data_IF_314736122845
#
_entry.id   IF_314736122845
#
_cell.length_a   1.000
_cell.length_b   1.000
_cell.length_c   1.000
_cell.angle_alpha   90.00
_cell.angle_beta   90.00
_cell.angle_gamma   90.00
#
_symmetry.space_group_name_H-M   'P 1'
#
loop_
_entity.id
_entity.type
_entity.pdbx_description
1 polymer ?
#
# COMPACT_ATOMS: atom_id res chain seq x y z
N UNK A 1 2.22 25.26 -5.99
CA UNK A 1 1.37 25.63 -5.29
C UNK A 1 0.26 24.81 -5.93
N UNK A 2 -0.08 23.76 -5.13
CA UNK A 2 -1.31 22.86 -6.19
C UNK A 2 -2.78 23.22 -5.99
N UNK A 3 -2.48 24.37 -4.81
CA UNK A 3 -4.12 25.00 -4.65
C UNK A 3 -4.96 24.29 -3.53
N UNK A 4 -5.99 24.30 -3.36
CA UNK A 4 -7.09 23.21 -2.68
C UNK A 4 -8.33 23.56 -2.93
N UNK A 5 -9.58 22.69 -2.49
CA UNK A 5 -10.57 23.64 -3.09
C UNK A 5 -12.01 23.72 -2.21
N UNK A 6 -10.57 24.54 -1.74
CA UNK A 6 -11.58 26.07 -0.91
C UNK A 6 -11.58 26.08 0.58
N UNK A 7 -10.74 24.41 1.15
CA UNK A 7 -10.14 24.68 2.71
C UNK A 7 -8.51 25.09 2.44
N UNK A 8 -7.84 24.77 3.60
CA UNK A 8 -6.93 25.10 4.21
C UNK A 8 -5.78 24.51 3.81
N UNK A 9 -5.85 22.89 3.34
CA UNK A 9 -4.78 22.35 2.83
C UNK A 9 -4.70 21.21 1.92
N UNK A 10 -4.07 21.10 0.96
CA UNK A 10 -3.79 19.87 0.08
C UNK A 10 -2.45 19.22 0.26
N UNK A 11 -2.85 17.73 0.24
CA UNK A 11 -1.75 16.76 0.71
C UNK A 11 -1.30 15.75 -0.41
N UNK A 12 -0.59 15.17 -1.08
CA UNK A 12 0.12 14.04 -2.09
C UNK A 12 -0.46 13.11 -1.36
N UNK A 13 -0.80 11.83 -1.31
CA UNK A 13 -1.21 10.60 -0.11
C UNK A 13 0.50 9.77 -0.78
N UNK A 14 1.17 9.15 0.35
CA UNK A 14 2.12 8.62 1.03
C UNK A 14 2.41 7.23 0.00
N UNK A 15 1.72 6.76 -0.88
CA UNK A 15 1.66 5.47 -1.83
C UNK A 15 2.73 5.64 -2.74
N UNK A 16 2.98 4.62 -3.53
CA UNK A 16 3.97 4.86 -4.47
C UNK A 16 4.30 5.59 -6.05
N UNK A 17 2.72 5.41 -6.36
CA UNK A 17 2.27 6.27 -7.43
C UNK A 17 1.25 7.27 -7.68
N UNK A 18 1.92 8.58 -7.42
CA UNK A 18 0.92 9.87 -7.39
C UNK A 18 1.62 11.09 -8.29
N UNK A 19 1.92 10.44 -9.27
CA UNK A 19 2.75 11.62 -10.29
C UNK A 19 2.72 10.89 -11.38
N UNK A 20 2.47 11.08 -12.70
CA UNK A 20 2.90 10.97 -14.17
C UNK A 20 4.13 11.18 -14.78
N UNK A 21 4.23 11.32 -15.91
CA UNK A 21 5.93 11.82 -16.20
C UNK A 21 4.76 13.26 -17.47
N UNK A 22 3.53 12.60 -17.79
CA UNK A 22 3.33 14.41 -17.97
C UNK A 22 2.54 15.01 -17.44
N UNK A 23 2.82 15.08 -16.32
CA UNK A 23 2.68 16.15 -14.94
C UNK A 23 1.41 15.91 -14.26
N UNK A 24 0.32 15.14 -14.60
CA UNK A 24 -0.52 14.77 -13.69
C UNK A 24 -0.39 14.18 -12.62
N UNK A 25 -1.13 14.57 -11.59
CA UNK A 25 -0.76 14.36 -10.10
C UNK A 25 -2.33 13.98 -9.65
N UNK A 26 -2.24 13.18 -8.31
CA UNK A 26 -3.26 12.94 -7.78
C UNK A 26 -3.69 13.32 -6.28
N UNK A 27 -4.08 13.90 -5.62
CA UNK A 27 -4.04 13.77 -4.17
C UNK A 27 -5.78 13.89 -3.23
N UNK A 28 -5.06 14.50 -1.90
CA UNK A 28 -6.19 14.85 -1.61
C UNK A 28 -6.49 16.50 -1.21
N UNK A 29 -7.23 16.90 -1.05
CA UNK A 29 -7.61 18.43 -0.97
C UNK A 29 -9.15 18.90 -0.03
N UNK A 30 -8.58 19.60 1.01
CA UNK A 30 -9.74 20.11 1.95
C UNK A 30 -11.01 21.00 0.88
N UNK A 31 -11.97 20.90 1.11
CA UNK A 31 -13.14 21.66 0.75
C UNK A 31 -13.06 22.76 1.79
N UNK A 32 -14.10 23.92 1.52
CA UNK A 32 -14.56 24.89 2.73
C UNK A 32 -15.54 24.19 3.39
N UNK A 33 -16.05 23.10 3.29
CA UNK A 33 -17.24 22.12 3.86
C UNK A 33 -16.71 21.23 4.92
N UNK A 34 -17.72 21.74 6.15
CA UNK A 34 -17.68 21.35 7.88
C UNK A 34 -17.82 20.18 7.41
N UNK A 35 -17.15 18.72 7.34
CA UNK A 35 -17.57 17.17 7.90
C UNK A 35 -18.66 16.89 8.30
N UNK A 36 -20.08 16.49 7.72
CA UNK A 36 -21.51 16.03 8.64
C UNK A 36 -21.59 15.59 9.33
N UNK A 37 -20.19 14.35 9.74
CA UNK A 37 -19.72 13.31 10.79
C UNK A 37 -19.11 13.44 12.22
N UNK A 38 -18.67 14.96 12.00
CA UNK A 38 -18.01 15.59 13.42
C UNK A 38 -18.89 15.14 15.24
N UNK A 39 -18.12 14.61 15.70
CA UNK A 39 -16.57 14.54 15.48
C UNK A 39 -15.97 12.91 15.05
N UNK A 40 -16.77 12.12 14.57
CA UNK A 40 -16.32 11.06 13.72
C UNK A 40 -15.71 11.29 12.77
N UNK A 41 -15.27 12.43 11.86
CA UNK A 41 -14.56 13.20 10.84
C UNK A 41 -13.77 12.15 10.19
N UNK A 42 -13.50 12.50 8.51
CA UNK A 42 -12.73 11.84 7.80
C UNK A 42 -11.14 11.97 7.63
N UNK A 43 -11.06 13.58 8.51
CA UNK A 43 -9.64 14.01 8.55
C UNK A 43 -10.11 14.49 9.98
N UNK A 44 -9.03 14.76 10.87
CA UNK A 44 -8.80 15.43 12.15
C UNK A 44 -9.13 16.90 11.96
N UNK A 45 -8.99 17.67 11.06
CA UNK A 45 -9.67 19.08 10.80
C UNK A 45 -11.25 18.99 10.52
N UNK A 46 -12.05 18.05 10.20
CA UNK A 46 -13.19 17.63 10.25
C UNK A 46 -14.20 18.71 9.16
N UNK A 47 -12.87 19.08 7.93
CA UNK A 47 -13.83 19.12 6.75
C UNK A 47 -13.61 17.97 5.82
N UNK A 48 -14.71 18.51 4.61
CA UNK A 48 -15.17 17.37 3.57
C UNK A 48 -14.01 17.69 2.94
N UNK A 49 -13.33 16.35 2.68
CA UNK A 49 -11.61 16.22 1.88
C UNK A 49 -12.42 15.53 0.56
N UNK A 50 -11.80 15.90 -1.02
CA UNK A 50 -12.06 14.99 -1.77
C UNK A 50 -10.59 15.08 -2.59
N UNK A 51 -11.13 13.72 -3.02
CA UNK A 51 -9.27 13.06 -4.17
C UNK A 51 -9.52 14.39 -5.40
N UNK A 52 -8.18 14.68 -5.72
CA UNK A 52 -8.37 15.68 -6.63
C UNK A 52 -7.36 15.21 -7.53
N UNK A 53 -7.13 15.16 -8.72
CA UNK A 53 -6.42 15.81 -10.23
C UNK A 53 -5.87 16.63 -10.40
N UNK A 54 -4.48 17.20 -10.63
CA UNK A 54 -3.97 18.19 -10.96
C UNK A 54 -3.03 18.10 -11.86
N UNK A 55 -3.31 19.01 -13.27
CA UNK A 55 -2.23 19.15 -14.19
C UNK A 55 -2.61 20.33 -15.23
N UNK A 56 -1.07 21.02 -15.43
CA UNK A 56 -0.71 22.20 -15.84
C UNK A 56 -1.62 23.15 -15.26
N UNK A 57 -1.73 23.54 -13.85
CA UNK A 57 -2.17 24.44 -12.84
C UNK A 57 -3.43 24.11 -13.09
N UNK A 58 -4.47 23.34 -13.44
CA UNK A 58 -6.06 23.07 -13.16
C UNK A 58 -5.79 21.76 -11.99
N UNK A 59 -6.59 22.08 -11.03
CA UNK A 59 -7.07 21.70 -9.89
C UNK A 59 -8.61 20.96 -10.33
N UNK A 60 -8.53 19.57 -10.62
CA UNK A 60 -10.43 19.20 -11.03
C UNK A 60 -10.43 18.22 -9.75
N UNK A 61 -11.36 18.35 -9.01
CA UNK A 61 -12.07 17.71 -7.80
C UNK A 61 -13.05 16.52 -8.63
N UNK A 62 -12.38 15.24 -8.23
CA UNK A 62 -12.73 14.03 -8.12
C UNK A 62 -14.09 13.53 -7.87
N UNK A 63 -14.04 14.07 -6.83
CA UNK A 63 -15.66 13.89 -6.03
C UNK A 63 -15.31 12.89 -5.11
N UNK A 64 -16.63 12.65 -4.40
CA UNK A 64 -17.11 11.17 -3.56
C UNK A 64 -18.47 10.57 -4.33
N UNK A 65 -18.69 9.24 -3.77
CA UNK A 65 -19.78 8.38 -4.41
C UNK A 65 -20.94 8.68 -3.98
N UNK A 66 -22.11 8.94 -4.56
CA UNK A 66 -23.26 9.54 -4.66
C UNK A 66 -23.75 9.02 -2.90
N UNK A 67 -24.13 10.42 -2.17
CA UNK A 67 -24.36 10.50 -0.76
C UNK A 67 -23.24 10.73 0.31
N UNK A 68 -22.16 10.00 0.03
CA UNK A 68 -20.35 10.29 0.61
C UNK A 68 -20.33 11.16 0.56
N UNK A 69 -19.29 11.98 2.02
CA UNK A 69 -19.06 13.57 2.00
C UNK A 69 -17.72 13.03 1.46
N UNK A 70 -16.99 12.44 1.76
CA UNK A 70 -15.09 12.36 1.21
C UNK A 70 -14.65 11.06 0.43
N UNK A 71 -13.27 11.79 0.27
CA UNK A 71 -13.22 10.60 -1.06
C UNK A 71 -11.10 10.98 -0.49
N UNK A 72 -9.93 10.27 -1.31
CA UNK A 72 -8.84 9.78 -1.10
C UNK A 72 -8.26 9.00 -2.28
N UNK A 73 -7.46 9.91 -2.91
CA UNK A 73 -7.27 9.13 -4.11
C UNK A 73 -5.56 8.54 -3.27
N UNK A 74 -5.25 7.15 -3.97
CA UNK A 74 -3.67 6.71 -3.32
C UNK A 74 -3.19 6.30 -4.52
N UNK A 75 -3.50 6.14 -5.98
CA UNK A 75 -2.86 5.81 -6.83
C UNK A 75 -3.11 6.27 -8.34
N UNK A 76 -2.45 6.54 -8.92
CA UNK A 76 -2.89 6.89 -10.15
C UNK A 76 -1.90 5.80 -11.49
N UNK A 77 -2.65 5.54 -12.46
CA UNK A 77 -1.74 4.56 -13.56
C UNK A 77 -1.27 5.42 -14.55
N UNK A 78 -1.12 4.71 -15.40
CA UNK A 78 -0.24 5.45 -17.37
C UNK A 78 -1.30 5.90 -17.73
N UNK A 79 -2.71 5.46 -17.85
CA UNK A 79 -3.92 5.73 -18.11
C UNK A 79 -4.77 7.15 -17.44
N UNK A 80 -4.24 7.36 -16.42
CA UNK A 80 -5.24 8.85 -15.39
C UNK A 80 -6.29 8.07 -15.29
N UNK A 81 -5.91 6.57 -14.51
CA UNK A 81 -6.89 6.07 -13.71
C UNK A 81 -6.92 5.87 -12.42
N UNK A 82 -7.26 6.52 -11.73
CA UNK A 82 -6.94 6.78 -9.73
C UNK A 82 -7.61 5.40 -9.19
N UNK A 83 -6.65 4.74 -8.72
CA UNK A 83 -7.69 4.12 -7.38
C UNK A 83 -7.78 4.45 -5.81
N UNK A 84 -8.65 4.88 -5.07
CA UNK A 84 -8.22 5.15 -3.55
C UNK A 84 -9.87 4.53 -2.90
N UNK A 85 -10.37 5.44 -2.41
CA UNK A 85 -11.41 4.91 -1.45
C UNK A 85 -12.03 6.43 -1.02
N UNK A 86 -13.57 6.28 -0.96
CA UNK A 86 -14.57 7.15 -0.64
C UNK A 86 -15.66 6.81 0.46
N UNK A 87 -16.00 7.71 0.65
CA UNK A 87 -17.51 6.98 1.98
C UNK A 87 -18.72 7.09 0.76
N UNK A 88 -19.56 6.65 1.26
CA UNK A 88 -20.92 6.33 0.17
C UNK A 88 -22.00 6.69 1.36
N UNK A 89 -21.74 7.58 2.08
CA UNK A 89 -23.32 8.02 3.03
C UNK A 89 -24.03 7.34 3.40
N UNK A 90 -23.27 5.97 3.63
CA UNK A 90 -24.26 4.89 5.11
C UNK A 90 -23.29 5.08 6.23
N UNK A 91 -23.42 4.74 7.07
CA UNK A 91 -23.13 4.27 8.85
C UNK A 91 -22.71 3.08 8.84
N UNK A 92 -21.43 2.62 9.32
CA UNK A 92 -21.28 1.37 9.54
C UNK A 92 -21.86 1.24 11.15
N UNK A 93 -22.26 -0.36 10.99
CA UNK A 93 -23.42 -0.57 12.21
C UNK A 93 -22.74 -1.29 13.27
N UNK A 94 -21.17 -1.62 12.49
CA UNK A 94 -20.40 -2.19 13.75
C UNK A 94 -19.19 -1.24 14.40
N UNK A 95 -18.84 0.04 13.49
CA UNK A 95 -18.20 0.95 14.33
C UNK A 95 -18.70 2.19 14.52
N UNK A 96 -19.78 2.01 14.20
CA UNK A 96 -20.39 3.72 14.24
C UNK A 96 -19.82 4.83 13.36
N UNK A 97 -18.84 4.62 12.37
CA UNK A 97 -18.09 5.33 11.68
C UNK A 97 -18.65 5.53 10.35
N UNK A 98 -18.49 6.41 9.51
CA UNK A 98 -19.09 6.30 7.90
C UNK A 98 -18.24 5.52 7.30
N UNK A 99 -19.25 4.53 6.70
CA UNK A 99 -18.39 3.80 5.49
C UNK A 99 -17.71 4.45 4.48
N UNK A 100 -16.72 3.66 4.01
CA UNK A 100 -15.72 3.66 3.24
C UNK A 100 -15.81 2.77 1.94
N UNK A 101 -15.33 2.90 0.65
CA UNK A 101 -15.64 2.06 -0.45
C UNK A 101 -14.40 2.16 -1.25
N UNK A 102 -13.55 0.78 -1.84
CA UNK A 102 -12.61 0.93 -2.32
C UNK A 102 -13.31 1.56 -3.81
N UNK A 103 -12.76 2.42 -3.87
CA UNK A 103 -12.71 3.40 -5.60
C UNK A 103 -12.14 3.13 -6.71
N UNK A 104 -12.66 3.53 -8.18
CA UNK A 104 -11.84 3.67 -9.32
C UNK A 104 -12.41 4.98 -9.96
N UNK A 105 -11.90 5.97 -10.20
CA UNK A 105 -11.96 7.29 -10.95
C UNK A 105 -11.47 6.79 -12.43
N UNK A 106 -12.24 7.20 -13.43
CA UNK A 106 -11.91 7.51 -14.85
C UNK A 106 -12.92 8.23 -14.73
N UNK A 107 -12.46 9.17 -16.52
CA UNK A 107 -13.16 9.91 -17.40
C UNK A 107 -14.51 9.37 -16.82
N UNK A 108 -14.96 8.47 -16.93
CA UNK A 108 -16.65 8.07 -17.29
C UNK A 108 -17.19 8.29 -16.01
N UNK A 109 -16.27 8.38 -14.50
CA UNK A 109 -16.74 8.73 -13.21
C UNK A 109 -16.15 7.77 -12.55
N UNK A 110 -16.65 7.48 -11.14
CA UNK A 110 -16.34 6.82 -9.60
C UNK A 110 -16.97 5.72 -10.24
N UNK A 111 -16.37 4.65 -10.29
CA UNK A 111 -16.29 3.21 -10.02
C UNK A 111 -16.62 2.66 -8.61
N UNK A 112 -17.46 2.10 -7.75
CA UNK A 112 -17.34 1.29 -6.60
C UNK A 112 -16.87 0.15 -6.92
N UNK A 113 -16.31 -0.25 -6.19
CA UNK A 113 -15.62 -1.96 -6.16
C UNK A 113 -16.09 -2.61 -5.30
N UNK A 114 -17.13 -2.26 -4.10
CA UNK A 114 -17.87 -3.28 -3.54
C UNK A 114 -16.90 -3.32 -2.59
N UNK A 115 -17.11 -4.45 -1.72
CA UNK A 115 -16.71 -5.32 -0.84
C UNK A 115 -16.58 -6.36 -0.49
N UNK A 116 -16.12 -7.43 0.11
CA UNK A 116 -16.63 -8.97 0.26
C UNK A 116 -17.58 -9.29 1.13
N UNK A 117 -18.68 -8.61 1.06
CA UNK A 117 -19.82 -8.75 1.95
C UNK A 117 -20.01 -8.22 2.94
N UNK A 118 -18.36 -7.72 3.41
CA UNK A 118 -18.46 -6.40 4.98
C UNK A 118 -18.97 -4.79 4.47
N UNK A 119 -19.03 -4.28 5.70
CA UNK A 119 -19.17 -3.07 5.62
C UNK A 119 -18.12 -1.95 4.87
N UNK A 120 -16.94 -2.11 4.32
CA UNK A 120 -15.60 -1.09 4.51
C UNK A 120 -14.78 -1.80 3.74
N UNK A 121 -14.33 -1.26 2.39
CA UNK A 121 -13.13 -1.18 1.37
C UNK A 121 -12.26 -0.11 1.26
N UNK A 122 -11.01 0.11 0.71
CA UNK A 122 -10.29 0.64 -0.05
C UNK A 122 -9.31 0.04 -1.09
N UNK A 123 -9.27 0.81 -1.75
CA UNK A 123 -8.31 0.33 -3.23
C UNK A 123 -7.12 0.89 -2.76
N UNK A 124 -5.41 0.44 -2.85
CA UNK A 124 -4.34 1.03 -2.48
C UNK A 124 -3.66 1.23 -4.09
N UNK A 125 -3.97 0.20 -5.23
CA UNK A 125 -3.11 0.47 -6.45
C UNK A 125 -4.27 0.37 -7.82
N UNK A 126 -3.71 0.65 -8.76
CA UNK A 126 -4.65 0.00 -10.17
C UNK A 126 -3.22 -0.30 -11.18
N UNK A 127 -3.74 -0.74 -11.73
CA UNK A 127 -2.48 -1.50 -12.97
C UNK A 127 -3.48 -0.85 -14.61
N UNK A 128 -2.62 -1.00 -14.96
CA UNK A 128 -2.73 -0.38 -16.71
C UNK A 128 -3.40 -1.35 -17.20
N UNK A 129 -3.87 -2.53 -16.75
CA UNK A 129 -4.96 -3.14 -17.44
C UNK A 129 -5.97 -3.01 -16.49
N UNK A 130 -6.56 -2.02 -15.73
CA UNK A 130 -7.10 -1.54 -14.97
C UNK A 130 -8.19 -2.83 -13.90
N UNK A 131 -7.02 -3.49 -13.34
CA UNK A 131 -7.25 -4.64 -12.28
C UNK A 131 -6.62 -3.34 -10.97
N UNK A 132 -7.19 -3.48 -9.63
CA UNK A 132 -7.27 -3.02 -8.39
C UNK A 132 -7.21 -4.13 -7.38
N UNK A 133 -6.24 -3.30 -6.33
CA UNK A 133 -6.08 -4.34 -5.04
C UNK A 133 -6.07 -3.15 -3.90
N UNK A 134 -6.35 -3.72 -2.76
CA UNK A 134 -6.13 -3.09 -1.93
C UNK A 134 -6.90 -4.14 -0.31
N UNK A 135 -7.44 -3.16 0.42
CA UNK A 135 -8.24 -4.51 1.53
C UNK A 135 -9.83 -4.09 1.58
N UNK A 136 -10.28 -5.03 1.80
CA UNK A 136 -11.98 -5.24 1.95
C UNK A 136 -12.60 -5.75 3.40
N UNK A 137 -13.41 -5.80 3.92
CA UNK A 137 -14.04 -6.63 5.06
C UNK A 137 -15.12 -7.62 4.20
N UNK A 138 -14.92 -8.90 5.21
CA UNK A 138 -16.16 -9.56 5.05
C UNK A 138 -17.17 -10.01 5.70
N UNK A 139 -18.05 -11.07 6.36
CA UNK A 139 -18.26 -11.16 7.13
C UNK A 139 -18.65 -11.74 8.37
N UNK A 140 -17.37 -11.82 8.52
CA UNK A 140 -16.39 -12.72 9.78
C UNK A 140 -16.30 -11.99 10.88
N UNK A 141 -16.87 -11.78 11.77
CA UNK A 141 -16.07 -11.20 12.66
C UNK A 141 -14.81 -11.33 12.86
N UNK A 142 -14.14 -9.91 13.62
CA UNK A 142 -12.49 -10.23 13.99
C UNK A 142 -12.45 -9.08 14.99
N UNK A 143 -12.29 -9.13 16.37
CA UNK A 143 -12.02 -7.71 16.97
C UNK A 143 -10.61 -7.39 16.76
N UNK A 144 -10.12 -8.11 16.31
CA UNK A 144 -8.30 -7.54 16.35
C UNK A 144 -7.94 -7.36 14.55
N UNK A 145 -9.20 -6.98 13.92
CA UNK A 145 -8.72 -6.62 12.92
C UNK A 145 -8.21 -5.74 12.90
N UNK A 146 -7.00 -5.56 11.59
CA UNK A 146 -6.37 -4.56 11.43
C UNK A 146 -6.34 -3.39 10.65
N UNK A 147 -7.76 -3.27 10.32
CA UNK A 147 -8.36 -2.05 10.18
C UNK A 147 -9.05 -1.43 10.83
N UNK A 148 -9.86 -2.15 12.21
CA UNK A 148 -9.90 -2.16 12.81
C UNK A 148 -11.49 -1.88 12.51
N UNK A 149 -12.13 -2.67 11.37
CA UNK A 149 -13.39 -2.90 10.77
C UNK A 149 -14.52 -3.80 11.67
N UNK A 150 -14.09 -4.15 12.76
CA UNK A 150 -14.84 -5.42 13.51
C UNK A 150 -14.86 -6.89 12.59
N UNK A 151 -14.70 -6.78 11.41
CA UNK A 151 -14.69 -8.15 10.55
C UNK A 151 -13.47 -7.96 10.16
N UNK A 152 -13.09 -9.52 9.36
CA UNK A 152 -12.07 -9.72 9.16
C UNK A 152 -11.10 -8.84 7.80
N UNK A 153 -10.13 -8.38 7.46
CA UNK A 153 -10.32 -7.52 6.32
C UNK A 153 -9.01 -8.68 5.59
N UNK A 154 -9.72 -8.32 4.12
CA UNK A 154 -8.85 -9.51 3.39
C UNK A 154 -7.92 -8.47 2.28
N UNK A 155 -7.00 -8.85 2.02
CA UNK A 155 -6.81 -8.84 0.38
C UNK A 155 -7.37 -9.16 -0.68
N UNK A 156 -7.50 -7.77 -1.51
CA UNK A 156 -8.73 -8.37 -3.16
C UNK A 156 -8.15 -8.38 -4.16
N UNK A 157 -8.45 -8.80 -5.29
CA UNK A 157 -8.08 -8.43 -6.93
C UNK A 157 -9.34 -8.35 -7.36
N UNK A 158 -9.65 -6.85 -8.21
CA UNK A 158 -10.73 -6.25 -8.86
C UNK A 158 -10.23 -6.84 -10.24
N UNK A 159 -11.44 -6.94 -10.63
CA UNK A 159 -11.33 -7.11 -12.44
C UNK A 159 -12.46 -6.91 -12.92
N UNK A 160 -13.02 -6.10 -13.62
CA UNK A 160 -14.12 -6.18 -14.50
C UNK A 160 -15.50 -6.66 -13.58
N UNK A 161 -15.58 -5.53 -12.59
CA UNK A 161 -17.03 -5.91 -11.29
C UNK A 161 -16.43 -6.60 -10.49
N UNK A 162 -15.98 -7.50 -10.47
CA UNK A 162 -15.92 -8.91 -9.70
C UNK A 162 -14.53 -8.44 -8.80
N UNK A 163 -14.61 -8.29 -7.42
CA UNK A 163 -14.01 -8.64 -6.28
C UNK A 163 -14.08 -9.89 -5.84
N UNK A 164 -12.61 -10.58 -5.85
CA UNK A 164 -12.02 -11.87 -5.53
C UNK A 164 -11.12 -11.66 -4.07
N UNK A 165 -11.35 -12.70 -3.34
CA UNK A 165 -10.57 -12.46 -1.92
C UNK A 165 -9.63 -13.34 -2.29
N UNK A 166 -8.38 -12.90 -2.04
CA UNK A 166 -6.99 -13.35 -1.81
C UNK A 166 -6.54 -14.17 -1.16
N UNK A 167 -7.39 -14.58 0.23
CA UNK A 167 -6.92 -15.68 1.48
C UNK A 167 -5.92 -15.06 1.81
N UNK A 168 -5.68 -15.76 3.47
CA UNK A 168 -4.43 -15.19 4.10
C UNK A 168 -3.10 -16.18 4.16
N UNK A 169 -2.02 -16.02 5.28
CA UNK A 169 -0.95 -16.91 5.35
C UNK A 169 -1.43 -17.75 6.60
N UNK A 170 -2.67 -17.61 7.11
CA UNK A 170 -3.17 -17.95 7.77
C UNK A 170 -3.77 -17.78 8.99
N UNK A 171 -3.73 -16.46 9.25
CA UNK A 171 -4.43 -15.19 9.81
C UNK A 171 -5.92 -15.16 9.16
N UNK A 172 -6.38 -14.27 10.31
CA UNK A 172 -7.68 -13.76 9.91
C UNK A 172 -7.46 -12.30 8.67
N UNK A 173 -6.31 -12.04 8.64
CA UNK A 173 -6.27 -10.70 7.82
C UNK A 173 -5.27 -10.48 6.64
N UNK A 174 -5.53 -9.60 5.66
CA UNK A 174 -4.43 -9.58 4.80
C UNK A 174 -4.64 -8.25 3.79
N UNK A 175 -3.42 -7.28 3.40
CA UNK A 175 -3.42 -6.73 2.92
C UNK A 175 -2.80 -6.27 1.75
N UNK A 176 -3.42 -5.80 0.25
CA UNK A 176 -2.24 -6.35 -0.59
C UNK A 176 -2.05 -4.70 -1.09
N UNK A 177 -0.70 -4.24 -1.02
CA UNK A 177 -0.51 -2.77 -0.86
C UNK A 177 -0.09 -2.57 -2.36
N UNK A 178 0.45 -3.28 -2.86
CA UNK A 178 0.60 -3.21 -4.71
C UNK A 178 0.50 -4.05 -5.27
N UNK A 179 0.76 -3.78 -6.91
CA UNK A 179 0.45 -4.82 -7.58
C UNK A 179 1.09 -4.87 -9.21
N UNK A 180 1.47 -5.33 -10.28
CA UNK A 180 2.30 -4.97 -11.54
C UNK A 180 1.20 -5.41 -12.32
N UNK A 181 1.95 -5.06 -14.03
CA UNK A 181 0.34 -5.02 -14.66
C UNK A 181 0.33 -6.83 -15.47
N UNK A 182 1.21 -7.80 -14.62
CA UNK A 182 1.10 -9.12 -15.01
C UNK A 182 -0.29 -9.34 -13.91
N UNK A 183 -0.36 -8.92 -12.97
CA UNK A 183 -1.86 -8.92 -11.95
C UNK A 183 -1.32 -9.85 -10.88
N UNK A 184 -0.47 -9.64 -10.72
CA UNK A 184 0.29 -10.03 -9.24
C UNK A 184 -0.06 -9.20 -8.25
N UNK A 185 -0.03 -9.36 -6.93
CA UNK A 185 -0.57 -8.62 -5.85
C UNK A 185 0.41 -9.02 -4.84
N UNK A 186 1.43 -7.73 -4.25
CA UNK A 186 2.19 -8.15 -3.13
C UNK A 186 1.64 -7.50 -1.86
N UNK A 187 2.03 -7.43 -0.61
CA UNK A 187 1.67 -6.97 0.62
C UNK A 187 2.26 -7.85 1.47
N UNK A 188 1.50 -8.01 2.86
CA UNK A 188 1.02 -8.57 4.05
C UNK A 188 0.36 -9.23 4.49
N UNK A 189 0.35 -10.46 5.31
CA UNK A 189 -0.98 -11.01 5.67
C UNK A 189 -0.32 -11.85 7.24
N UNK A 190 -1.27 -11.88 8.15
CA UNK A 190 -1.28 -12.57 9.46
C UNK A 190 -1.68 -14.03 9.11
N UNK A 191 -0.42 -14.57 9.81
CA UNK A 191 -0.02 -16.08 9.79
C UNK A 191 -0.97 -17.18 11.03
N UNK A 192 -1.41 -16.40 11.82
CA UNK A 192 -2.20 -16.45 12.89
C UNK A 192 -3.40 -15.32 13.77
N UNK A 193 -4.20 -15.84 14.26
CA UNK A 193 -5.10 -15.32 15.00
C UNK A 193 -5.31 -14.76 16.56
N UNK A 194 -3.44 -15.11 17.15
CA UNK A 194 -2.99 -14.69 18.21
C UNK A 194 -3.42 -12.69 18.35
N UNK A 195 -3.18 -12.56 19.86
CA UNK A 195 -2.97 -10.92 20.06
C UNK A 195 -1.66 -10.55 19.48
N UNK A 196 -1.61 -9.65 19.00
CA UNK A 196 -0.54 -9.29 18.09
C UNK A 196 0.26 -10.87 17.15
N UNK A 197 -0.42 -11.02 16.30
CA UNK A 197 -0.20 -12.29 15.17
C UNK A 197 1.23 -11.70 14.10
N UNK A 198 2.00 -12.71 14.19
CA UNK A 198 3.04 -12.26 12.95
C UNK A 198 2.15 -11.78 11.55
N UNK A 199 3.49 -11.03 11.23
CA UNK A 199 3.08 -10.52 9.98
C UNK A 199 4.29 -10.88 8.82
N UNK A 200 3.64 -11.34 7.82
CA UNK A 200 4.71 -12.01 6.69
C UNK A 200 4.44 -11.47 5.52
N UNK A 201 5.60 -10.56 4.70
CA UNK A 201 5.15 -10.66 3.20
C UNK A 201 4.57 -11.14 2.32
N UNK A 202 3.92 -10.94 1.62
CA UNK A 202 3.54 -12.17 0.93
C UNK A 202 3.58 -11.74 -1.11
N UNK A 203 3.24 -12.76 -2.11
CA UNK A 203 3.12 -12.48 -3.25
C UNK A 203 1.87 -13.63 -3.63
N UNK A 204 1.14 -12.89 -4.74
CA UNK A 204 0.11 -13.51 -4.48
C UNK A 204 -0.02 -13.73 -6.31
N UNK A 205 -0.25 -14.81 -6.84
CA UNK A 205 -0.02 -14.79 -8.19
C UNK A 205 -1.17 -15.73 -8.60
N UNK A 206 -1.86 -15.98 -9.78
CA UNK A 206 -2.93 -16.80 -9.94
C UNK A 206 -3.46 -17.60 -9.44
N UNK A 207 -4.34 -17.42 -8.11
CA UNK A 207 -4.84 -17.69 -7.01
C UNK A 207 -3.80 -18.63 -5.52
N UNK A 208 -2.47 -18.10 -6.02
CA UNK A 208 -1.78 -19.16 -4.91
C UNK A 208 -0.99 -17.32 -4.23
N UNK A 209 -1.29 -17.55 -2.82
CA UNK A 209 -0.30 -16.85 -2.07
C UNK A 209 0.98 -17.50 -1.58
N UNK A 210 1.92 -17.11 -1.63
CA UNK A 210 3.53 -17.23 -1.48
C UNK A 210 3.71 -16.58 -0.48
N UNK A 211 4.21 -16.94 0.46
CA UNK A 211 5.27 -16.33 1.67
C UNK A 211 6.22 -15.82 1.59
N UNK A 212 6.74 -15.09 2.00
CA UNK A 212 8.11 -14.09 1.39
C UNK A 212 8.93 -13.87 3.13
N UNK A 213 8.77 -14.59 4.24
CA UNK A 213 9.28 -14.49 5.23
C UNK A 213 10.57 -15.12 5.02
N UNK A 214 11.74 -14.79 5.65
CA UNK A 214 13.04 -15.09 6.00
C UNK A 214 13.05 -16.23 7.09
N UNK A 215 12.15 -16.12 8.07
CA UNK A 215 11.30 -16.77 9.39
C UNK A 215 11.40 -16.56 9.99
N UNK A 216 11.54 -15.51 10.33
CA UNK A 216 11.21 -14.43 11.29
C UNK A 216 9.64 -14.31 11.71
N UNK A 217 8.93 -12.94 12.65
CA UNK A 217 7.68 -13.09 12.49
C UNK A 217 7.37 -11.85 12.07
N UNK A 218 8.25 -10.76 11.38
CA UNK A 218 7.96 -9.78 10.49
C UNK A 218 8.27 -9.39 9.54
N UNK A 219 7.74 -9.10 8.23
CA UNK A 219 8.28 -8.41 7.35
C UNK A 219 6.88 -7.83 6.46
N UNK A 220 7.63 -6.95 5.32
CA UNK A 220 6.96 -6.24 4.41
C UNK A 220 7.21 -6.28 2.54
N UNK A 221 6.59 -5.96 1.86
CA UNK A 221 7.21 -5.92 0.86
C UNK A 221 7.64 -4.35 0.36
N UNK A 222 8.77 -3.98 0.01
CA UNK A 222 8.22 -2.33 -0.38
C UNK A 222 8.24 -2.40 -2.08
N UNK A 223 8.43 -3.31 -2.54
CA UNK A 223 8.46 -3.14 -4.24
C UNK A 223 8.14 -4.50 -5.36
N UNK A 224 7.42 -4.18 -5.95
CA UNK A 224 6.88 -5.46 -7.11
C UNK A 224 6.96 -4.96 -8.50
N UNK A 225 8.22 -5.33 -9.08
CA UNK A 225 8.09 -5.09 -10.58
C UNK A 225 7.47 -5.47 -11.50
N UNK A 226 7.39 -5.74 -12.98
CA UNK A 226 6.69 -5.71 -14.07
C UNK A 226 7.19 -7.47 -14.32
N UNK A 227 8.42 -8.04 -14.02
CA UNK A 227 9.42 -9.65 -13.88
C UNK A 227 8.39 -10.56 -13.12
N UNK A 228 8.15 -10.03 -12.53
CA UNK A 228 7.25 -10.37 -10.91
C UNK A 228 8.31 -10.69 -9.54
N UNK A 229 9.29 -9.99 -9.33
CA UNK A 229 10.32 -9.76 -8.61
C UNK A 229 9.74 -8.66 -7.77
N UNK A 230 10.07 -9.75 -6.75
CA UNK A 230 9.17 -8.41 -5.39
C UNK A 230 10.91 -8.28 -4.24
N UNK A 231 10.65 -7.47 -3.40
CA UNK A 231 11.66 -6.63 -2.71
C UNK A 231 11.33 -6.04 -1.97
N UNK A 232 11.91 -6.72 -0.51
CA UNK A 232 11.21 -5.97 0.79
C UNK A 232 12.41 -6.05 2.58
N UNK A 233 11.77 -6.21 3.51
CA UNK A 233 12.59 -6.57 4.71
C UNK A 233 11.39 -7.48 5.21
N UNK A 234 12.58 -8.51 6.24
CA UNK A 234 11.86 -9.69 6.87
C UNK A 234 12.96 -10.08 8.06
N UNK A 235 12.38 -9.86 8.73
CA UNK A 235 12.93 -10.54 10.38
C UNK A 235 13.45 -11.70 10.01
N UNK A 236 14.55 -12.21 10.31
CA UNK A 236 15.25 -13.33 10.36
C UNK A 236 14.33 -14.61 11.85
N UNK A 237 14.87 -15.86 12.01
CA UNK A 237 14.34 -16.53 12.45
C UNK A 237 15.25 -16.21 14.16
N UNK A 238 14.38 -15.81 15.07
CA UNK A 238 14.68 -15.61 16.08
C UNK A 238 14.40 -13.75 16.89
N UNK A 239 14.15 -13.25 15.52
CA UNK A 239 13.78 -11.53 15.82
C UNK A 239 14.87 -10.46 16.15
N UNK A 240 16.10 -10.66 15.81
CA UNK A 240 16.96 -10.28 16.27
C UNK A 240 17.60 -9.29 15.18
N UNK A 241 17.46 -9.58 14.01
CA UNK A 241 17.56 -8.61 12.98
C UNK A 241 16.74 -8.87 11.57
N UNK A 242 16.93 -7.59 10.86
CA UNK A 242 16.12 -7.30 9.75
C UNK A 242 16.80 -7.53 8.34
N UNK A 243 16.59 -8.32 7.38
CA UNK A 243 17.24 -8.91 6.38
C UNK A 243 16.70 -8.57 4.79
N UNK A 244 17.54 -7.21 3.50
CA UNK A 244 16.60 -7.48 2.64
C UNK A 244 15.93 -8.73 1.87
N UNK A 245 15.26 -8.43 1.16
CA UNK A 245 14.95 -10.24 0.54
C UNK A 245 14.77 -9.44 -1.10
N UNK A 246 14.79 -10.48 -1.87
CA UNK A 246 14.27 -10.74 -3.20
C UNK A 246 13.79 -11.85 -3.31
N UNK A 247 12.31 -11.51 -3.86
CA UNK A 247 11.96 -13.12 -4.12
C UNK A 247 12.18 -12.84 -6.16
N UNK A 248 12.35 -14.15 -6.32
CA UNK A 248 12.85 -13.99 -8.23
C UNK A 248 12.45 -15.47 -8.57
N UNK A 249 11.68 -15.88 -9.76
CA UNK A 249 11.25 -17.30 -9.75
C UNK A 249 11.13 -18.30 -8.61
N UNK A 250 10.01 -17.86 -8.04
CA UNK A 250 9.91 -19.17 -6.96
C UNK A 250 10.67 -19.48 -6.09
N UNK A 251 11.61 -18.50 -5.82
CA UNK A 251 12.89 -18.86 -5.00
C UNK A 251 12.90 -17.02 -3.81
N UNK A 252 13.01 -17.06 -2.60
CA UNK A 252 13.23 -15.81 -2.08
C UNK A 252 14.73 -15.97 -1.69
N UNK A 253 15.77 -15.17 -1.29
CA UNK A 253 16.82 -15.11 -1.13
C UNK A 253 16.74 -13.52 -0.43
N UNK A 254 17.93 -14.43 0.71
CA UNK A 254 18.07 -13.09 1.66
C UNK A 254 19.51 -12.40 0.89
N UNK A 255 19.45 -11.48 1.13
CA UNK A 255 20.51 -9.89 -0.02
C UNK A 255 21.57 -9.90 1.22
N UNK A 256 21.30 -10.35 2.55
CA UNK A 256 22.54 -9.77 3.72
C UNK A 256 22.51 -8.39 3.77
N UNK A 257 23.52 -8.00 4.68
CA UNK A 257 23.74 -7.03 5.13
C UNK A 257 25.49 -6.82 5.05
N UNK A 258 26.02 -5.40 5.50
CA UNK A 258 27.37 -5.66 5.70
C UNK A 258 27.86 -6.20 6.83
N UNK A 259 27.29 -6.68 7.71
CA UNK A 259 27.48 -7.60 8.83
C UNK A 259 26.32 -7.16 10.05
N UNK A 260 25.96 -6.08 9.82
CA UNK A 260 25.35 -5.60 10.50
C UNK A 260 23.50 -6.01 10.65
N UNK A 261 22.86 -6.17 12.04
CA UNK A 261 21.60 -6.42 12.05
C UNK A 261 20.35 -5.76 11.46
N UNK A 262 20.77 -5.21 10.70
CA UNK A 262 19.26 -4.28 9.68
C UNK A 262 19.55 -3.86 8.04
N UNK A 263 18.84 -4.09 7.16
CA UNK A 263 18.52 -4.05 6.23
C UNK A 263 17.19 -3.59 5.19
N UNK A 264 16.94 -3.40 4.52
CA UNK A 264 15.79 -3.29 3.49
C UNK A 264 15.74 -2.54 2.30
N UNK A 265 15.28 -3.37 1.16
CA UNK A 265 15.65 -3.03 -0.18
C UNK A 265 14.44 -2.59 -0.70
N UNK A 266 14.68 -1.38 -0.89
CA UNK A 266 12.91 -0.22 -1.16
C UNK A 266 12.66 -0.44 -2.88
N UNK A 267 14.03 -0.58 -3.46
CA UNK A 267 13.24 -0.21 -5.10
C UNK A 267 14.20 -1.65 -5.53
N UNK A 268 13.17 -2.16 -6.64
CA UNK A 268 13.71 -3.36 -7.50
C UNK A 268 13.12 -2.63 -9.38
N UNK A 269 14.44 -2.25 -9.95
CA UNK A 269 14.36 -2.36 -11.56
C UNK A 269 13.61 -3.48 -12.33
N UNK A 270 13.24 -3.05 -13.52
CA UNK A 270 13.29 -4.78 -14.61
C UNK A 270 14.60 -5.22 -14.86
N UNK A 271 15.59 -4.68 -14.95
CA UNK A 271 16.73 -5.27 -15.43
C UNK A 271 16.91 -6.54 -14.03
N UNK A 272 16.58 -6.14 -12.79
CA UNK A 272 16.48 -6.80 -11.44
C UNK A 272 17.87 -6.67 -10.62
N UNK A 273 18.19 -4.87 -10.80
CA UNK A 273 19.26 -4.33 -9.71
C UNK A 273 18.46 -3.73 -8.60
N UNK A 274 18.55 -4.01 -7.56
CA UNK A 274 17.48 -3.54 -5.99
C UNK A 274 18.79 -2.76 -5.67
N UNK A 275 18.24 -1.46 -5.07
CA UNK A 275 18.67 -0.62 -3.93
C UNK A 275 17.55 -0.69 -2.64
N UNK A 276 18.59 -0.08 -1.68
CA UNK A 276 18.22 -0.38 -0.70
C UNK A 276 18.97 0.22 0.71
N UNK A 277 19.16 -0.07 1.69
CA UNK A 277 19.93 0.37 2.81
C UNK A 277 20.48 -0.90 3.63
N UNK A 278 21.68 -1.11 3.61
CA UNK A 278 22.22 -2.27 4.75
C UNK A 278 23.22 -1.71 5.93
N UNK A 279 23.40 -2.49 6.88
CA UNK A 279 24.19 -1.78 8.29
C UNK A 279 25.34 -2.86 8.35
N UNK A 280 26.28 -1.94 8.96
CA UNK A 280 27.33 -2.58 9.37
C UNK A 280 27.46 -3.02 11.16
N UNK A 281 28.45 -4.17 11.09
CA UNK A 281 28.60 -4.30 12.48
C UNK A 281 28.22 -3.26 14.00
N UNK A 282 27.54 -3.64 15.12
CA UNK A 282 27.67 -2.78 16.14
C UNK A 282 29.00 -2.81 16.71
N UNK A 283 29.78 -1.99 17.32
CA UNK A 283 28.70 -0.29 17.96
C UNK A 283 28.72 0.78 16.55
N UNK A 284 28.65 0.45 15.46
CA UNK A 284 29.37 1.48 14.49
C UNK A 284 27.61 1.75 14.00
N UNK A 285 26.83 0.98 14.15
CA UNK A 285 24.95 1.17 13.79
C UNK A 285 25.17 2.00 12.45
N UNK A 286 26.12 1.98 11.53
CA UNK A 286 26.23 2.65 10.76
C UNK A 286 25.42 1.90 9.64
N UNK A 287 24.72 2.65 8.74
CA UNK A 287 23.31 2.22 7.48
C UNK A 287 23.79 3.17 6.31
N UNK A 288 23.95 2.19 5.40
CA UNK A 288 24.63 2.89 3.95
C UNK A 288 23.41 2.10 3.02
N UNK A 289 23.44 2.85 1.57
CA UNK A 289 22.63 2.98 0.63
C UNK A 289 23.99 1.76 -0.16
N UNK A 290 22.57 0.62 -0.65
CA UNK A 290 23.36 -0.44 -1.04
C UNK A 290 22.83 -0.33 -2.85
N UNK A 291 23.74 -1.00 -3.68
CA UNK A 291 23.30 -1.64 -4.86
C UNK A 291 23.37 -3.29 -5.14
N UNK A 292 22.28 -4.09 -5.19
CA UNK A 292 22.46 -5.50 -5.51
C UNK A 292 22.14 -5.74 -6.68
N UNK A 293 23.36 -6.16 -7.07
CA UNK A 293 23.40 -6.38 -8.90
C UNK A 293 24.18 -7.71 -8.97
N UNK A 294 24.06 -8.81 -9.89
CA UNK A 294 24.44 -10.02 -10.40
C UNK A 294 24.86 -11.27 -9.13
N UNK A 295 24.07 -10.73 -8.21
CA UNK A 295 24.22 -11.95 -6.78
C UNK A 295 25.20 -10.69 -5.86
N UNK A 296 25.34 -9.82 -5.70
CA UNK A 296 26.51 -9.35 -4.93
C UNK A 296 25.58 -8.00 -4.37
N UNK A 297 25.92 -7.85 -3.11
CA UNK A 297 25.56 -6.75 -2.69
C UNK A 297 26.94 -5.43 -2.59
N UNK A 298 26.36 -4.55 -3.18
CA UNK A 298 27.52 -3.70 -3.05
C UNK A 298 27.03 -2.03 -2.66
N UNK A 299 28.27 -1.52 -1.49
CA UNK A 299 28.00 -0.69 -0.85
C UNK A 299 28.27 0.48 -1.51
N UNK A 300 27.31 2.14 -1.90
CA UNK A 300 27.32 3.11 -2.19
C UNK A 300 27.84 4.09 -1.67
N UNK A 301 28.36 3.94 -0.58
CA UNK A 301 29.07 4.98 0.75
C UNK A 301 28.27 5.98 1.05
N UNK A 302 28.83 7.06 1.89
CA UNK A 302 27.97 7.96 2.22
C UNK A 302 28.98 9.47 1.54
N UNK A 303 28.00 10.52 1.84
CA UNK A 303 28.36 11.81 1.58
C UNK A 303 29.50 12.28 2.66
N UNK A 304 30.74 13.45 2.20
CA UNK A 304 31.71 13.46 2.94
C UNK A 304 31.09 13.83 4.48
N UNK A 305 31.71 13.33 5.35
CA UNK A 305 31.01 13.92 6.71
C UNK A 305 29.91 13.95 7.17
N UNK A 306 29.22 12.65 6.31
CA UNK A 306 28.06 11.69 7.00
C UNK A 306 28.73 10.36 7.16
N UNK A 307 28.00 9.97 8.53
CA UNK A 307 28.00 8.33 8.63
C UNK A 307 27.49 8.12 7.66
N UNK A 308 26.26 7.61 7.49
CA UNK A 308 25.29 6.86 7.13
C UNK A 308 24.57 7.96 5.99
N UNK A 309 23.98 6.75 5.19
CA UNK A 309 22.96 6.63 3.88
C UNK A 309 21.90 5.91 3.54
N UNK A 310 20.87 6.44 3.03
CA UNK A 310 19.57 5.84 2.56
C UNK A 310 19.20 6.17 1.41
#
# INVERSE_FOLDING_TARGET
DLGTLGGPVSTITEFEQWLLNNGTLTGIADTSIPDPYAPNCFDPECLVQHAFEWQDGVLTDLGALPGGSSSVSNWINSRGWVAGTSQNGLIDPLTGFPETRAVLWKSSGIINLGTLGGNESAATTVNNRGQATGIASNTISDPLSIAGWGTQTRAFLWENGDMRDLGTLGGPDAFGQTMNDRGQVAGFSYTNSTPNPAIHPFLWDNGKMFDLSLGGTFGVVDWLNNRGQAVGESTLAGDLADHPFLWDQGKLMDLGTFGGSFGSASWINEAGAVVGVAGYPDPTGINHGFLWKNGKLNDLGSLSGDRCSF
#
